data_IF_752552897770
#
_entry.id   IF_752552897770
#
_cell.length_a   1.000
_cell.length_b   1.000
_cell.length_c   1.000
_cell.angle_alpha   90.00
_cell.angle_beta   90.00
_cell.angle_gamma   90.00
#
_symmetry.space_group_name_H-M   'P 1'
#
loop_
_entity.id
_entity.type
_entity.pdbx_description
1 polymer ?
#
# COMPACT_ATOMS: atom_id res chain seq x y z
N UNK A 1 -4.04 -14.53 -5.29
CA UNK A 1 -4.53 -15.64 -5.69
C UNK A 1 -4.99 -15.89 -4.36
N UNK A 2 -5.93 -15.90 -3.47
CA UNK A 2 -6.23 -16.38 -2.27
C UNK A 2 -6.57 -18.28 -3.03
N UNK A 3 -6.37 -19.12 -2.01
CA UNK A 3 -5.81 -20.51 -3.32
C UNK A 3 -7.71 -21.09 -2.97
N UNK A 4 -8.67 -20.46 -3.69
CA UNK A 4 -9.64 -20.60 -3.57
C UNK A 4 -10.75 -20.99 -2.22
N UNK A 5 -10.27 -20.77 -1.33
CA UNK A 5 -10.78 -20.31 0.13
C UNK A 5 -11.86 -19.36 -0.57
N UNK A 6 -13.34 -19.81 -0.01
CA UNK A 6 -14.35 -18.60 0.12
C UNK A 6 -14.55 -17.70 1.46
N UNK A 7 -14.64 -16.63 1.73
CA UNK A 7 -14.89 -16.00 3.48
C UNK A 7 -16.60 -16.23 3.03
N UNK A 8 -16.98 -16.74 4.36
CA UNK A 8 -17.98 -17.33 4.26
C UNK A 8 -18.98 -15.81 5.07
N UNK A 9 -19.29 -15.36 4.78
CA UNK A 9 -20.36 -14.07 5.42
C UNK A 9 -21.79 -14.62 5.78
N UNK A 10 -22.07 -14.21 7.31
CA UNK A 10 -23.61 -14.80 7.71
C UNK A 10 -24.21 -13.18 8.37
N UNK A 11 -25.44 -12.60 8.47
CA UNK A 11 -25.84 -11.80 9.24
C UNK A 11 -25.93 -12.14 10.59
N UNK A 12 -25.71 -10.31 10.74
CA UNK A 12 -26.37 -10.36 12.17
C UNK A 12 -27.30 -10.25 12.73
N UNK A 13 -27.63 -10.38 13.87
CA UNK A 13 -29.01 -9.93 14.75
C UNK A 13 -29.61 -8.35 13.99
N UNK A 14 -28.86 -7.58 13.47
CA UNK A 14 -28.94 -6.09 13.07
C UNK A 14 -29.49 -6.49 11.77
N UNK A 15 -28.95 -7.26 10.63
CA UNK A 15 -28.94 -7.91 9.09
C UNK A 15 -27.45 -7.20 8.73
N UNK A 16 -26.48 -6.84 9.44
CA UNK A 16 -25.13 -6.82 9.00
C UNK A 16 -24.50 -7.84 8.50
N UNK A 17 -24.11 -7.81 7.45
CA UNK A 17 -22.88 -9.01 6.97
C UNK A 17 -21.38 -9.01 7.58
N UNK A 18 -21.07 -10.09 8.94
CA UNK A 18 -19.75 -9.92 9.37
C UNK A 18 -19.92 -11.57 8.88
N UNK A 19 -17.83 -11.25 8.66
CA UNK A 19 -17.39 -13.04 8.55
C UNK A 19 -17.28 -14.08 9.81
N UNK A 20 -18.36 -15.02 9.32
CA UNK A 20 -18.46 -16.51 10.34
C UNK A 20 -17.31 -16.71 11.01
N UNK A 21 -15.97 -16.43 10.52
CA UNK A 21 -14.53 -17.14 10.87
C UNK A 21 -13.95 -16.14 11.26
N UNK A 22 -13.62 -15.87 12.31
CA UNK A 22 -12.26 -14.44 12.66
C UNK A 22 -11.25 -15.08 12.08
N UNK A 23 -10.55 -15.85 12.62
CA UNK A 23 -9.64 -16.40 12.32
C UNK A 23 -9.19 -16.54 10.97
N UNK A 24 -10.45 -16.62 9.69
CA UNK A 24 -9.92 -16.80 8.75
C UNK A 24 -9.50 -15.27 8.07
N UNK A 25 -10.10 -14.64 8.93
CA UNK A 25 -10.40 -13.12 8.63
C UNK A 25 -9.06 -12.36 8.95
N UNK A 26 -8.56 -13.24 10.38
CA UNK A 26 -7.12 -12.56 10.47
C UNK A 26 -5.91 -13.35 9.64
N UNK A 27 -6.32 -14.29 9.19
CA UNK A 27 -5.28 -15.06 8.14
C UNK A 27 -5.10 -13.99 7.07
N UNK A 28 -6.63 -14.15 6.45
CA UNK A 28 -6.08 -13.33 5.63
C UNK A 28 -5.87 -11.87 5.44
N UNK A 29 -5.93 -11.12 6.34
CA UNK A 29 -5.18 -10.06 6.50
C UNK A 29 -4.08 -9.81 7.29
N UNK A 30 -3.45 -11.05 7.21
CA UNK A 30 -1.64 -11.07 7.06
C UNK A 30 -1.46 -11.35 5.98
N UNK A 31 -2.12 -11.46 5.32
CA UNK A 31 -1.54 -11.88 3.81
C UNK A 31 -2.06 -10.42 2.65
N UNK A 32 -2.50 -9.69 3.24
CA UNK A 32 -2.87 -8.22 2.54
C UNK A 32 -2.46 -7.32 3.75
N UNK A 33 -1.67 -6.13 2.88
CA UNK A 33 -1.59 -5.14 3.69
C UNK A 33 -1.77 -3.48 3.31
N UNK A 34 -1.71 -2.64 3.50
CA UNK A 34 -2.40 -1.74 3.09
C UNK A 34 -1.94 -0.39 3.87
N UNK A 35 -0.92 -0.22 2.82
CA UNK A 35 -0.37 1.63 2.99
C UNK A 35 -1.58 2.58 2.65
N UNK A 36 -1.51 3.31 3.75
CA UNK A 36 -2.68 4.95 3.19
C UNK A 36 -2.13 5.79 3.03
N UNK A 37 -2.86 6.62 2.60
CA UNK A 37 -2.82 8.49 2.29
C UNK A 37 -1.75 9.02 3.40
N UNK A 38 -2.81 8.96 4.58
CA UNK A 38 -1.91 9.25 5.83
C UNK A 38 -1.72 8.18 6.97
N UNK A 39 -0.60 8.35 6.56
CA UNK A 39 0.75 7.41 6.82
C UNK A 39 0.58 6.58 8.13
N UNK A 40 -0.34 7.04 9.35
CA UNK A 40 -1.28 6.32 9.95
C UNK A 40 -0.26 5.61 11.11
N UNK A 41 1.00 6.45 11.08
CA UNK A 41 1.86 5.79 12.45
C UNK A 41 1.87 5.95 13.26
N UNK A 42 2.01 5.15 14.32
CA UNK A 42 1.69 4.88 15.83
C UNK A 42 3.09 6.38 16.40
N UNK A 43 2.38 7.68 16.94
CA UNK A 43 2.90 9.10 17.32
C UNK A 43 3.61 8.85 18.64
N UNK A 44 3.56 7.13 19.48
CA UNK A 44 4.12 7.11 20.59
C UNK A 44 5.25 5.82 20.99
N UNK A 45 5.10 5.59 19.32
CA UNK A 45 6.35 4.46 18.95
C UNK A 45 7.49 5.00 18.38
N UNK A 46 8.61 4.48 18.53
CA UNK A 46 9.88 4.90 17.61
C UNK A 46 9.82 4.36 16.17
N UNK A 47 10.25 5.00 14.97
CA UNK A 47 9.98 4.21 13.68
C UNK A 47 10.52 2.98 13.78
N UNK A 48 11.04 2.40 14.38
CA UNK A 48 12.03 0.81 14.75
C UNK A 48 10.63 -0.02 15.10
N UNK A 49 10.20 0.52 16.40
CA UNK A 49 9.13 -0.04 16.81
C UNK A 49 7.66 -0.01 16.24
N UNK A 50 7.51 1.01 15.37
CA UNK A 50 6.24 0.86 14.41
C UNK A 50 6.31 -0.09 12.82
N UNK A 51 7.94 -0.22 12.93
CA UNK A 51 7.35 -1.25 11.76
C UNK A 51 7.88 -3.02 12.72
N UNK A 52 7.92 -3.16 14.04
CA UNK A 52 8.25 -4.16 14.23
C UNK A 52 7.10 -4.68 15.42
N UNK A 53 6.18 -3.72 15.71
CA UNK A 53 5.07 -4.30 16.35
C UNK A 53 3.78 -5.68 15.67
N UNK A 54 3.74 -4.93 14.54
CA UNK A 54 3.04 -6.04 13.71
C UNK A 54 3.78 -7.19 13.87
N UNK A 55 4.75 -7.56 13.30
CA UNK A 55 5.74 -8.85 13.27
C UNK A 55 5.47 -9.21 14.41
N UNK A 56 5.30 -8.96 15.49
CA UNK A 56 5.40 -8.92 16.93
C UNK A 56 4.28 -10.07 17.28
N UNK A 57 2.85 -9.09 17.38
CA UNK A 57 1.93 -9.09 17.65
C UNK A 57 0.62 -10.45 16.67
N UNK A 58 1.14 -10.03 15.82
CA UNK A 58 0.16 -10.66 14.57
C UNK A 58 0.67 -12.42 14.21
N UNK A 59 2.13 -12.17 13.88
CA UNK A 59 2.74 -13.39 13.23
C UNK A 59 3.52 -14.09 14.76
N UNK A 60 3.66 -13.32 15.55
CA UNK A 60 4.20 -13.96 16.87
C UNK A 60 5.84 -14.41 16.84
N UNK A 61 6.14 -13.34 16.05
CA UNK A 61 7.87 -12.80 15.77
C UNK A 61 8.69 -12.85 17.27
N UNK A 62 9.68 -13.20 17.85
CA UNK A 62 10.10 -13.32 18.75
C UNK A 62 10.76 -11.43 18.39
N UNK A 63 11.07 -10.41 19.21
CA UNK A 63 11.22 -9.17 19.39
C UNK A 63 13.22 -9.31 18.30
N UNK A 64 13.87 -9.76 18.29
CA UNK A 64 14.83 -10.01 18.02
C UNK A 64 14.79 -10.33 16.29
N UNK A 65 14.07 -11.17 16.15
CA UNK A 65 13.36 -11.81 14.47
C UNK A 65 13.23 -10.46 13.96
N UNK A 66 11.87 -9.86 15.03
CA UNK A 66 11.33 -8.81 14.33
C UNK A 66 12.18 -7.35 14.30
N UNK A 67 13.28 -7.42 14.75
CA UNK A 67 13.93 -6.54 14.93
C UNK A 67 14.98 -6.41 13.38
N UNK A 68 15.43 -7.91 13.30
CA UNK A 68 16.22 -7.64 11.92
C UNK A 68 15.50 -7.64 10.71
N UNK A 69 14.33 -7.95 10.85
CA UNK A 69 12.79 -7.94 10.03
C UNK A 69 12.80 -5.90 9.36
N UNK A 70 12.65 -5.59 10.55
CA UNK A 70 12.00 -3.98 10.48
C UNK A 70 13.33 -3.28 9.83
N UNK A 71 14.52 -3.90 10.23
CA UNK A 71 15.83 -2.88 10.23
C UNK A 71 16.54 -3.37 8.20
N UNK A 72 16.34 -4.46 8.31
CA UNK A 72 15.80 -5.10 6.79
C UNK A 72 15.12 -4.21 5.97
N UNK A 73 13.79 -3.93 6.42
CA UNK A 73 12.72 -2.87 5.16
C UNK A 73 12.96 -1.60 5.50
N UNK A 74 13.55 -1.31 6.62
CA UNK A 74 13.37 0.21 6.40
C UNK A 74 14.98 0.27 6.17
N UNK A 75 15.87 -0.20 5.89
CA UNK A 75 17.18 0.43 4.93
C UNK A 75 16.71 0.11 3.81
N UNK A 76 15.40 -0.64 3.08
CA UNK A 76 14.99 -1.34 1.85
C UNK A 76 14.40 0.21 1.21
N UNK A 77 13.84 0.46 2.21
CA UNK A 77 13.16 1.96 1.66
C UNK A 77 14.00 3.36 2.23
N UNK A 78 14.70 3.06 2.79
CA UNK A 78 16.03 4.07 2.39
C UNK A 78 16.11 5.28 3.88
N UNK A 79 15.78 4.82 4.67
CA UNK A 79 15.18 4.78 6.48
C UNK A 79 16.90 4.32 6.94
N UNK A 80 17.89 5.37 7.08
CA UNK A 80 18.85 5.14 7.95
C UNK A 80 18.93 5.01 9.58
N UNK A 81 20.03 4.31 9.76
CA UNK A 81 19.89 3.89 11.02
C UNK A 81 19.33 4.86 12.31
N UNK A 82 20.40 6.29 12.43
CA UNK A 82 19.69 7.27 12.86
C UNK A 82 18.52 7.56 12.96
N UNK A 83 17.77 7.72 11.99
CA UNK A 83 16.11 7.71 12.16
C UNK A 83 15.76 6.33 12.53
N UNK A 84 16.08 5.64 13.26
CA UNK A 84 14.97 4.62 13.72
C UNK A 84 14.63 4.50 14.96
N UNK A 85 15.79 5.29 15.78
CA UNK A 85 14.99 5.69 16.76
C UNK A 85 14.03 7.06 16.80
N UNK A 86 14.22 7.53 16.18
CA UNK A 86 13.55 8.69 16.30
C UNK A 86 11.82 8.80 16.21
N UNK A 87 11.06 9.61 16.96
CA UNK A 87 9.52 9.48 16.16
C UNK A 87 9.10 9.66 15.19
N UNK A 88 7.80 9.84 15.19
CA UNK A 88 7.42 10.03 13.57
C UNK A 88 6.87 11.88 13.38
N UNK A 89 7.09 12.20 14.38
CA UNK A 89 7.21 14.00 14.48
C UNK A 89 7.76 14.40 13.75
N UNK A 90 9.33 13.48 14.39
CA UNK A 90 10.59 14.28 14.08
C UNK A 90 11.11 13.98 12.44
N UNK A 91 10.12 13.38 11.47
CA UNK A 91 10.21 12.93 10.32
C UNK A 91 9.58 13.60 9.30
N UNK A 92 10.19 13.71 8.18
CA UNK A 92 9.36 14.74 6.97
C UNK A 92 8.20 13.48 6.24
N UNK A 93 6.96 14.15 6.04
CA UNK A 93 6.14 13.39 5.32
C UNK A 93 6.86 12.56 4.36
N UNK A 94 7.30 11.99 3.57
CA UNK A 94 8.33 11.98 2.82
C UNK A 94 8.73 10.25 3.56
N UNK A 95 9.42 10.78 4.45
CA UNK A 95 9.90 9.44 5.67
C UNK A 95 8.96 8.90 6.23
N UNK A 96 7.95 9.64 6.62
CA UNK A 96 7.03 8.90 7.50
C UNK A 96 6.45 8.09 6.41
N UNK A 97 6.07 8.50 5.23
CA UNK A 97 5.59 7.52 4.01
C UNK A 97 6.32 6.06 4.02
N UNK A 98 7.75 6.39 3.58
CA UNK A 98 8.36 5.57 3.88
C UNK A 98 8.59 4.04 5.04
N UNK A 99 8.91 4.74 6.11
CA UNK A 99 8.19 4.21 7.08
C UNK A 99 6.69 3.41 7.01
N UNK A 100 6.09 3.54 6.74
CA UNK A 100 4.64 3.38 6.53
C UNK A 100 4.72 2.18 5.41
N UNK A 101 5.56 1.98 4.17
CA UNK A 101 6.00 1.13 3.40
C UNK A 101 6.37 0.13 4.00
N UNK A 102 7.84 0.26 4.91
CA UNK A 102 8.65 -0.28 5.42
C UNK A 102 7.78 -1.16 6.43
N UNK A 103 7.11 -0.93 7.13
CA UNK A 103 5.73 -1.19 7.82
C UNK A 103 4.67 -2.54 7.09
N UNK A 104 4.49 -2.29 6.36
CA UNK A 104 3.27 -3.02 5.42
C UNK A 104 4.00 -4.14 4.98
N UNK A 105 6.12 -3.96 4.43
CA UNK A 105 6.65 -5.22 3.88
C UNK A 105 6.85 -6.03 5.09
N UNK A 106 7.48 -5.42 6.10
CA UNK A 106 7.40 -6.49 7.27
C UNK A 106 6.79 -7.40 7.97
N UNK A 107 5.54 -7.41 7.10
CA UNK A 107 4.16 -8.50 7.54
C UNK A 107 5.02 -9.63 6.07
N UNK A 108 5.69 -9.25 5.34
CA UNK A 108 6.01 -10.29 4.03
C UNK A 108 4.78 -10.43 3.74
N UNK A 109 3.78 -9.71 3.14
CA UNK A 109 2.33 -10.30 2.77
C UNK A 109 2.52 -10.69 1.25
N UNK A 110 1.02 -11.09 0.95
CA UNK A 110 1.07 -12.07 -0.29
C UNK A 110 0.88 -10.23 -1.90
N UNK A 111 -0.18 -9.73 -0.87
CA UNK A 111 -0.58 -8.05 -2.11
C UNK A 111 -0.46 -7.36 -1.11
N UNK A 112 0.31 -6.32 -1.74
CA UNK A 112 -0.24 -4.91 -0.78
C UNK A 112 -0.71 -3.84 -1.56
N UNK A 113 -1.83 -3.28 -1.00
CA UNK A 113 -2.80 -2.45 -1.27
C UNK A 113 -2.08 -0.90 -1.06
N UNK A 114 -2.19 0.07 -2.45
CA UNK A 114 -1.80 0.94 -1.49
C UNK A 114 -3.15 2.49 -1.96
N UNK A 115 -3.56 3.44 -0.89
CA UNK A 115 -4.58 4.27 -1.04
C UNK A 115 -3.93 5.29 -0.98
N UNK A 116 -4.20 6.07 -2.25
CA UNK A 116 -3.16 7.28 -2.62
C UNK A 116 -1.86 7.55 -2.24
N UNK A 117 -0.72 6.97 -2.03
CA UNK A 117 0.42 6.87 -1.31
C UNK A 117 1.09 8.28 -1.19
N UNK A 118 1.04 8.81 -1.89
CA UNK A 118 1.71 10.59 -2.37
C UNK A 118 0.97 11.52 -2.11
N UNK A 119 -0.37 11.44 -1.78
CA UNK A 119 -1.35 12.85 -1.90
C UNK A 119 -1.40 13.66 -0.77
N UNK A 120 -0.34 13.00 0.36
CA UNK A 120 -0.38 14.04 1.46
C UNK A 120 0.99 14.37 1.27
N UNK A 121 1.71 14.30 0.75
CA UNK A 121 2.94 14.19 0.26
C UNK A 121 2.88 15.94 -0.22
N UNK A 122 4.35 16.93 -0.08
CA UNK A 122 4.71 17.83 -1.11
C UNK A 122 5.18 17.21 -2.19
N UNK A 123 5.18 18.01 -3.50
CA UNK A 123 5.49 17.24 -5.01
C UNK A 123 7.28 16.89 -4.96
N UNK A 124 7.69 17.77 -4.34
CA UNK A 124 9.19 17.27 -3.96
C UNK A 124 9.25 15.97 -3.94
N UNK A 125 8.84 15.58 -2.94
CA UNK A 125 9.08 14.23 -2.07
C UNK A 125 8.55 12.45 -2.97
N UNK A 126 6.99 13.20 -3.33
CA UNK A 126 6.45 12.37 -4.33
C UNK A 126 7.60 11.29 -5.34
N UNK A 127 8.32 11.93 -5.93
CA UNK A 127 9.02 10.81 -6.25
C UNK A 127 9.91 9.94 -5.88
N UNK A 128 10.36 9.69 -4.60
CA UNK A 128 10.99 9.29 -3.61
C UNK A 128 10.35 7.87 -3.29
N UNK A 129 8.88 8.64 -3.01
CA UNK A 129 7.99 6.67 -2.68
C UNK A 129 7.36 5.98 -4.12
N UNK A 130 7.31 6.94 -4.85
CA UNK A 130 7.13 5.95 -6.50
C UNK A 130 8.01 5.20 -6.85
N UNK A 131 9.40 5.64 -6.82
CA UNK A 131 10.66 4.89 -6.74
C UNK A 131 11.05 3.64 -6.07
N UNK A 132 10.40 3.78 -4.92
CA UNK A 132 9.66 2.44 -3.80
C UNK A 132 9.04 2.07 -4.69
N UNK A 133 7.68 2.31 -4.90
CA UNK A 133 6.96 1.51 -5.76
C UNK A 133 7.56 0.60 -6.96
N UNK A 134 8.17 1.12 -7.68
CA UNK A 134 8.49 0.98 -8.73
C UNK A 134 9.02 -0.57 -8.43
N UNK A 135 10.55 -0.38 -7.56
CA UNK A 135 11.57 -1.49 -7.38
C UNK A 135 10.81 -2.11 -6.71
N UNK A 136 9.25 -2.28 -5.97
CA UNK A 136 8.72 -3.69 -5.31
C UNK A 136 7.82 -3.99 -6.65
N UNK A 137 7.48 -3.41 -7.65
CA UNK A 137 6.69 -4.32 -9.17
C UNK A 137 7.94 -4.89 -10.13
N UNK A 138 8.89 -3.84 -9.53
CA UNK A 138 10.16 -5.10 -10.15
C UNK A 138 10.91 -6.70 -9.87
N UNK A 139 10.46 -5.90 -8.58
CA UNK A 139 10.68 -7.79 -7.75
C UNK A 139 9.52 -8.24 -7.64
N UNK A 140 8.70 -8.28 -8.23
CA UNK A 140 7.68 -8.85 -8.37
C UNK A 140 6.59 -8.92 -7.61
N UNK A 141 6.53 -8.18 -6.80
CA UNK A 141 5.38 -8.02 -5.72
C UNK A 141 3.96 -7.45 -6.39
N UNK A 142 2.99 -8.31 -5.92
CA UNK A 142 1.44 -7.93 -6.07
C UNK A 142 0.80 -6.97 -5.68
N UNK A 143 0.66 -6.09 -6.13
CA UNK A 143 0.23 -4.52 -6.16
C UNK A 143 -0.87 -3.95 -6.61
N UNK A 144 -1.99 -3.36 -5.61
CA UNK A 144 -3.11 -3.18 -5.79
C UNK A 144 -2.79 -1.24 -6.00
N UNK A 145 -3.25 -0.52 -6.79
CA UNK A 145 -2.88 0.55 -6.59
C UNK A 145 -3.96 1.75 -6.66
N UNK A 146 -4.49 2.75 -5.73
CA UNK A 146 -5.08 3.44 -5.98
C UNK A 146 -4.16 5.12 -6.18
N UNK A 147 -4.17 5.76 -7.27
CA UNK A 147 -3.33 6.77 -7.98
C UNK A 147 -3.66 7.83 -8.25
N UNK A 148 -3.43 9.22 -8.35
CA UNK A 148 -3.74 10.13 -9.79
C UNK A 148 -2.32 10.08 -10.11
N UNK A 149 -1.03 9.54 -10.14
CA UNK A 149 0.24 9.67 -10.62
C UNK A 149 -0.23 8.86 -11.95
N UNK A 150 -0.62 9.29 -12.84
CA UNK A 150 -0.71 8.77 -14.49
C UNK A 150 0.82 8.21 -14.92
N UNK A 151 1.79 9.20 -14.63
CA UNK A 151 2.88 9.18 -15.23
C UNK A 151 3.60 7.58 -14.35
N UNK A 152 3.63 7.01 -13.25
CA UNK A 152 3.77 5.75 -12.53
C UNK A 152 2.60 4.92 -13.14
N UNK A 153 1.13 5.14 -13.33
CA UNK A 153 -0.03 4.03 -13.41
C UNK A 153 1.03 3.60 -14.97
N UNK A 154 1.22 4.55 -15.76
CA UNK A 154 1.32 4.06 -17.11
C UNK A 154 2.43 3.32 -17.30
N UNK A 155 3.21 3.49 -16.35
CA UNK A 155 4.85 2.56 -16.35
C UNK A 155 5.01 1.66 -16.14
N UNK A 156 4.21 1.65 -14.62
CA UNK A 156 4.59 0.61 -13.89
C UNK A 156 3.10 -0.79 -13.98
N UNK A 157 2.05 -0.19 -14.05
CA UNK A 157 0.56 -1.31 -13.84
C UNK A 157 0.93 -2.21 -15.41
N UNK A 158 0.23 -3.52 -15.11
CA UNK A 158 -0.13 -4.22 -15.83
C UNK A 158 -1.60 -4.14 -16.17
N UNK A 159 -2.38 -3.89 -15.63
CA UNK A 159 -3.62 -3.33 -15.95
C UNK A 159 -3.98 -2.32 -15.24
N UNK A 160 -5.19 -1.39 -15.48
CA UNK A 160 -5.44 -0.19 -15.20
C UNK A 160 -7.18 -0.39 -15.13
N UNK A 161 -7.75 -0.33 -13.97
CA UNK A 161 -9.01 0.24 -13.90
C UNK A 161 -9.40 1.92 -13.74
N UNK A 162 -10.22 2.42 -14.47
CA UNK A 162 -10.56 3.46 -15.01
C UNK A 162 -12.28 3.51 -13.66
N UNK A 163 -12.36 4.42 -12.74
CA UNK A 163 -13.33 4.35 -11.62
C UNK A 163 -13.91 5.55 -12.46
N UNK A 164 -15.52 5.21 -12.17
CA UNK A 164 -16.36 6.81 -12.53
C UNK A 164 -17.61 6.41 -11.55
N UNK A 165 -17.61 7.31 -10.85
CA UNK A 165 -19.31 7.07 -10.16
C UNK A 165 -19.68 5.84 -9.53
N UNK A 166 -18.51 5.28 -8.53
CA UNK A 166 -18.67 3.61 -8.07
C UNK A 166 -18.73 2.37 -9.30
N UNK A 167 -18.70 2.61 -10.20
CA UNK A 167 -18.58 1.94 -11.56
C UNK A 167 -17.41 1.89 -12.21
N UNK A 168 -16.69 0.75 -12.99
CA UNK A 168 -15.82 0.40 -13.65
C UNK A 168 -16.15 1.02 -15.10
N UNK A 169 -15.65 2.27 -15.49
CA UNK A 169 -15.90 2.99 -16.47
C UNK A 169 -15.28 2.26 -18.01
N UNK A 170 -14.09 1.94 -17.42
CA UNK A 170 -13.17 1.45 -18.67
C UNK A 170 -11.46 0.89 -17.86
N UNK A 171 -11.38 -0.52 -18.15
CA UNK A 171 -10.30 -1.17 -18.15
C UNK A 171 -9.31 -1.96 -19.15
N UNK A 172 -8.36 -2.18 -19.14
CA UNK A 172 -7.09 -3.13 -19.89
C UNK A 172 -5.99 -2.58 -19.29
N UNK A 173 -5.24 -2.99 -20.17
CA UNK A 173 -3.68 -2.57 -20.83
C UNK A 173 -3.26 -1.09 -20.28
N UNK A 174 -2.14 -1.05 -19.87
CA UNK A 174 -1.96 0.72 -19.68
C UNK A 174 -1.52 1.45 -20.96
N UNK A 175 -1.05 1.09 -21.69
CA UNK A 175 -0.79 1.44 -23.32
C UNK A 175 -2.50 1.68 -23.52
N UNK A 176 -3.15 1.04 -23.70
CA UNK A 176 -4.80 1.00 -24.60
C UNK A 176 -5.68 2.34 -23.54
N UNK A 177 -5.12 2.12 -22.25
CA UNK A 177 -6.01 3.10 -21.58
C UNK A 177 -5.52 4.86 -21.50
N UNK A 178 -4.08 4.52 -21.92
CA UNK A 178 -3.49 5.95 -21.61
C UNK A 178 -3.12 6.05 -23.09
N UNK A 179 -3.28 5.61 -24.28
CA UNK A 179 -2.58 5.81 -25.63
C UNK A 179 -3.70 6.00 -26.52
N UNK A 180 -5.05 4.79 -25.60
CA UNK A 180 -6.18 5.31 -27.05
C UNK A 180 -7.62 4.74 -26.02
N UNK A 181 -7.92 5.75 -25.66
CA UNK A 181 -8.83 5.60 -24.12
C UNK A 181 -10.15 6.00 -25.53
N UNK A 182 -11.30 4.65 -25.04
CA UNK A 182 -12.66 4.84 -25.68
C UNK A 182 -14.11 5.63 -25.00
N UNK A 183 -13.37 5.76 -23.18
CA UNK A 183 -14.38 6.31 -22.83
C UNK A 183 -14.22 8.08 -22.38
N UNK A 184 -15.21 8.67 -23.45
CA UNK A 184 -14.86 10.25 -22.93
C UNK A 184 -14.60 10.92 -21.82
N UNK A 185 -15.18 10.34 -20.59
CA UNK A 185 -14.52 10.53 -19.39
C UNK A 185 -13.32 10.38 -19.42
N UNK A 186 -13.03 9.08 -19.59
CA UNK A 186 -10.97 9.08 -19.03
C UNK A 186 -10.57 9.95 -20.05
N UNK A 187 -10.58 9.82 -21.48
CA UNK A 187 -10.27 11.24 -22.31
C UNK A 187 -10.66 12.83 -21.81
N UNK A 188 -11.10 13.32 -21.21
CA UNK A 188 -11.19 14.22 -20.50
C UNK A 188 -10.28 14.14 -19.08
N UNK A 189 -10.96 13.20 -18.47
CA UNK A 189 -9.64 13.03 -17.14
C UNK A 189 -8.47 12.86 -17.67
N UNK A 190 -7.55 12.61 -18.37
CA UNK A 190 -6.23 12.23 -18.93
C UNK A 190 -6.03 13.67 -19.28
N UNK A 191 -6.87 14.31 -19.81
CA UNK A 191 -6.48 15.64 -20.98
C UNK A 191 -5.94 16.87 -19.03
N UNK A 192 -6.85 16.83 -18.47
CA UNK A 192 -6.71 17.55 -17.19
C UNK A 192 -5.49 16.84 -16.36
N UNK A 193 -5.02 15.72 -16.57
CA UNK A 193 -3.88 15.06 -15.51
C UNK A 193 -2.58 15.27 -16.18
N UNK A 194 -2.19 15.71 -16.88
CA UNK A 194 -0.82 15.37 -18.15
C UNK A 194 -0.53 16.84 -18.72
N UNK A 195 -1.28 17.58 -17.74
CA UNK A 195 -0.59 18.86 -17.78
C UNK A 195 0.60 19.29 -16.90
#
# INVERSE_FOLDING_TARGET
MTDGQTINLVRDKDGQLKVADKNQLRLLRTRLTMVFQHFNLWSHMTVLENVMEAPIQVLGLSKQEARERAVKYLAKVGIDERAQGKYPVHLSGGQQQRVSIARALAMEPEVLLFDEPTSALDPELVGEVLRIMQQLAEEGKTMVVVTHEMGFARHVSTHVIFLHQGKIEEEGAPEQLFGNPQSPRLQQFLKGSLK
#
